data_IF_406438143312
#
_entry.id   IF_406438143312
#
_cell.length_a   1.000
_cell.length_b   1.000
_cell.length_c   1.000
_cell.angle_alpha   90.00
_cell.angle_beta   90.00
_cell.angle_gamma   90.00
#
_symmetry.space_group_name_H-M   'P 1'
#
loop_
_entity.id
_entity.type
_entity.pdbx_description
1 polymer ?
#
# COMPACT_ATOMS: atom_id res chain seq x y z
N UNK A 1 14.47 20.09 -0.77
CA UNK A 1 13.77 20.26 -2.31
C UNK A 1 12.69 19.22 -2.21
N UNK A 2 11.07 19.80 -2.37
CA UNK A 2 10.02 19.03 -1.79
C UNK A 2 9.69 18.34 -3.05
N UNK A 3 10.35 17.41 -3.54
CA UNK A 3 9.53 16.10 -5.06
C UNK A 3 8.21 16.25 -4.62
N UNK A 4 7.53 16.58 -5.55
CA UNK A 4 5.77 15.60 -5.55
C UNK A 4 5.83 14.23 -5.40
N UNK A 5 5.19 13.51 -4.47
CA UNK A 5 4.96 12.40 -4.32
C UNK A 5 4.48 11.76 -5.66
N UNK A 6 4.88 10.67 -5.76
CA UNK A 6 4.61 9.90 -6.99
C UNK A 6 4.06 9.18 -6.75
N UNK A 7 2.45 8.68 -6.68
CA UNK A 7 1.60 7.99 -6.16
C UNK A 7 1.18 6.60 -7.50
N UNK A 8 1.00 5.67 -6.91
CA UNK A 8 0.92 4.66 -7.89
C UNK A 8 0.01 3.62 -7.34
N UNK A 9 -1.46 3.42 -7.95
CA UNK A 9 -2.42 2.57 -7.25
C UNK A 9 -2.81 1.31 -8.22
N UNK A 10 -2.96 0.41 -8.11
CA UNK A 10 -2.57 -1.14 -8.13
C UNK A 10 -4.12 -1.77 -7.80
N UNK A 11 -4.68 -2.19 -8.91
CA UNK A 11 -5.64 -2.57 -8.72
C UNK A 11 -5.99 -3.80 -10.11
N UNK A 12 -5.96 -5.08 -9.53
CA UNK A 12 -6.18 -6.38 -10.60
C UNK A 12 -7.90 -6.74 -11.36
N UNK A 13 -9.02 -5.95 -10.43
CA UNK A 13 -10.27 -6.03 -10.50
C UNK A 13 -10.48 -4.49 -12.11
N UNK A 14 -11.01 -5.45 -13.07
CA UNK A 14 -11.21 -4.16 -14.17
C UNK A 14 -12.15 -3.46 -13.85
N UNK A 15 -13.47 -3.60 -13.63
CA UNK A 15 -14.45 -2.58 -13.09
C UNK A 15 -13.59 -1.69 -12.02
N UNK A 16 -13.06 -2.70 -11.16
CA UNK A 16 -12.86 -1.15 -9.86
C UNK A 16 -11.52 -0.20 -10.70
N UNK A 17 -11.18 -0.67 -11.56
CA UNK A 17 -9.79 -0.41 -12.20
C UNK A 17 -10.18 1.03 -13.31
N UNK A 18 -11.32 0.89 -13.90
CA UNK A 18 -11.98 1.45 -14.58
C UNK A 18 -12.68 2.72 -14.28
N UNK A 19 -13.54 2.43 -13.00
CA UNK A 19 -14.04 3.32 -12.21
C UNK A 19 -13.00 4.15 -11.81
N UNK A 20 -12.26 4.01 -11.31
CA UNK A 20 -10.06 4.60 -10.56
C UNK A 20 -10.13 5.87 -11.70
N UNK A 21 -10.15 5.42 -12.83
CA UNK A 21 -9.67 5.85 -14.15
C UNK A 21 -10.42 7.17 -14.62
N UNK A 22 -11.66 6.39 -14.45
CA UNK A 22 -12.65 7.45 -14.83
C UNK A 22 -12.95 8.93 -13.45
N UNK A 23 -13.11 8.50 -12.11
CA UNK A 23 -12.82 9.49 -10.65
C UNK A 23 -11.68 10.47 -11.08
N UNK A 24 -10.36 9.84 -11.82
CA UNK A 24 -9.45 10.44 -11.86
C UNK A 24 -10.18 11.97 -12.56
N UNK A 25 -10.48 11.64 -13.82
CA UNK A 25 -10.65 12.92 -14.91
C UNK A 25 -11.90 14.21 -14.11
N UNK A 26 -12.17 13.60 -12.67
CA UNK A 26 -13.03 14.82 -12.37
C UNK A 26 -12.20 15.50 -11.15
N UNK A 27 -10.55 14.77 -10.97
CA UNK A 27 -9.62 15.13 -9.89
C UNK A 27 -7.87 15.28 -10.78
N UNK A 28 -8.16 16.61 -11.95
CA UNK A 28 -7.17 16.36 -12.51
C UNK A 28 -5.82 16.88 -11.90
N UNK A 29 -5.69 17.55 -10.70
CA UNK A 29 -4.67 18.05 -9.79
C UNK A 29 -3.81 16.65 -9.15
N UNK A 30 -4.54 15.45 -9.20
CA UNK A 30 -4.50 14.25 -8.40
C UNK A 30 -3.26 13.44 -9.30
N UNK A 31 -1.90 13.99 -8.72
CA UNK A 31 -0.97 12.88 -9.99
C UNK A 31 -0.85 11.33 -9.31
N UNK A 32 -2.03 11.19 -9.38
CA UNK A 32 -1.87 9.38 -9.44
C UNK A 32 -1.77 8.45 -10.32
N UNK A 33 -1.22 7.42 -10.96
CA UNK A 33 -1.11 6.67 -11.91
C UNK A 33 -1.47 5.38 -11.65
N UNK A 34 -2.91 4.70 -12.08
CA UNK A 34 -3.43 3.47 -12.12
C UNK A 34 -2.88 2.72 -12.51
N UNK A 35 -2.77 1.36 -12.34
CA UNK A 35 -1.74 0.27 -13.15
C UNK A 35 -2.99 -0.95 -12.67
N UNK A 36 -3.35 -1.79 -14.06
CA UNK A 36 -4.17 -3.22 -13.70
C UNK A 36 -3.72 -3.92 -13.84
N UNK A 37 -3.60 -3.89 -12.81
CA UNK A 37 -2.64 -5.35 -12.75
C UNK A 37 -2.36 -6.29 -11.49
N UNK A 38 -2.33 -7.92 -10.99
CA UNK A 38 -2.30 -8.33 -9.46
C UNK A 38 -1.16 -7.79 -8.92
N UNK A 39 -1.42 -7.01 -7.78
CA UNK A 39 -0.82 -6.63 -6.84
C UNK A 39 0.21 -7.22 -6.44
N UNK A 40 0.26 -8.70 -6.33
CA UNK A 40 1.43 -9.75 -5.91
C UNK A 40 2.01 -10.21 -7.06
N UNK A 41 2.21 -9.81 -8.52
CA UNK A 41 3.26 -9.37 -9.47
C UNK A 41 3.33 -7.83 -9.67
N UNK A 42 3.61 -7.44 -8.82
CA UNK A 42 3.85 -6.03 -8.95
C UNK A 42 5.05 -5.65 -7.87
N UNK A 43 6.15 -5.03 -8.67
CA UNK A 43 7.26 -5.17 -7.88
C UNK A 43 7.24 -3.66 -7.17
N UNK A 44 7.88 -3.74 -5.34
CA UNK A 44 7.55 -3.24 -4.33
C UNK A 44 8.71 -2.41 -3.94
N UNK A 45 9.92 -2.81 -4.59
CA UNK A 45 11.28 -2.41 -4.29
C UNK A 45 11.45 -1.10 -4.08
N UNK A 46 10.85 -0.03 -4.61
CA UNK A 46 11.12 1.45 -4.75
C UNK A 46 10.13 1.60 -4.14
N UNK A 47 9.30 1.45 -3.84
CA UNK A 47 7.98 2.06 -2.50
C UNK A 47 8.61 2.90 -1.52
N UNK A 48 8.86 4.06 -1.42
CA UNK A 48 8.78 4.77 0.29
C UNK A 48 7.79 4.38 1.09
N UNK A 49 6.42 4.34 0.61
CA UNK A 49 5.16 4.29 1.65
C UNK A 49 4.42 2.98 1.08
N UNK A 50 4.22 2.56 1.47
CA UNK A 50 2.73 1.67 0.76
C UNK A 50 1.63 1.41 1.64
N UNK A 51 0.89 2.14 1.06
CA UNK A 51 -0.72 1.85 1.89
C UNK A 51 -1.87 0.74 1.61
N UNK A 52 -2.23 -0.10 2.54
CA UNK A 52 -3.08 -1.44 2.23
C UNK A 52 -4.17 -1.28 2.71
N UNK A 53 -5.11 -1.69 2.04
CA UNK A 53 -7.01 -2.10 2.51
C UNK A 53 -7.13 -3.76 1.81
N UNK A 54 -7.13 -4.10 2.61
CA UNK A 54 -7.22 -5.63 2.14
C UNK A 54 -8.54 -6.62 3.12
N UNK A 55 -8.74 -7.34 2.21
CA UNK A 55 -9.50 -8.45 3.34
C UNK A 55 -8.08 -9.28 4.03
N UNK A 56 -9.48 -10.05 5.05
CA UNK A 56 -8.63 -11.19 5.94
C UNK A 56 -7.67 -12.20 4.82
N UNK A 57 -8.33 -12.33 4.10
CA UNK A 57 -7.50 -13.48 3.18
C UNK A 57 -5.79 -12.78 2.09
N UNK A 58 -6.49 -11.68 1.68
CA UNK A 58 -5.25 -11.06 0.74
C UNK A 58 -3.73 -10.55 1.75
N UNK A 59 -4.54 -10.01 2.98
CA UNK A 59 -3.40 -9.77 4.37
C UNK A 59 -2.68 -10.91 4.41
N UNK A 60 -2.74 -12.23 4.58
CA UNK A 60 -2.01 -13.52 4.85
C UNK A 60 -1.30 -13.10 3.82
N UNK A 61 -1.58 -13.26 2.73
CA UNK A 61 -1.18 -13.56 1.30
C UNK A 61 0.05 -12.61 1.09
N UNK A 62 -0.06 -10.96 1.81
CA UNK A 62 0.78 -9.75 1.27
C UNK A 62 1.90 -10.21 2.18
N UNK A 63 1.86 -10.98 3.34
CA UNK A 63 2.87 -10.50 4.36
C UNK A 63 4.26 -11.31 4.22
N UNK A 64 4.55 -12.44 3.44
CA UNK A 64 5.57 -12.50 2.71
C UNK A 64 6.26 -11.79 1.64
N UNK A 65 5.16 -11.02 0.80
CA UNK A 65 5.84 -9.99 0.12
C UNK A 65 6.25 -8.75 0.61
N UNK A 66 5.56 -8.29 1.26
CA UNK A 66 6.11 -6.81 1.90
C UNK A 66 7.89 -6.97 2.77
N UNK A 67 7.89 -8.23 3.14
CA UNK A 67 9.36 -8.92 3.86
C UNK A 67 9.85 -9.48 2.76
N UNK A 68 9.59 -9.85 1.32
CA UNK A 68 10.75 -9.59 0.19
C UNK A 68 10.79 -8.80 -0.16
N UNK A 69 10.06 -7.63 -0.85
CA UNK A 69 10.11 -6.75 -1.83
C UNK A 69 10.30 -5.48 -1.09
N UNK A 70 9.93 -5.18 0.28
CA UNK A 70 9.51 -3.56 0.77
C UNK A 70 11.24 -3.25 0.98
N UNK A 71 11.80 -2.38 1.14
CA UNK A 71 12.80 -1.26 1.04
C UNK A 71 12.89 -1.57 2.93
N UNK A 72 13.96 -1.84 3.18
CA UNK A 72 14.39 -1.26 4.62
C UNK A 72 13.70 0.04 5.35
N UNK A 73 13.73 0.87 4.39
CA UNK A 73 13.45 2.39 4.49
C UNK A 73 12.04 2.81 4.70
N UNK A 74 10.94 1.87 3.86
CA UNK A 74 9.69 2.07 3.60
C UNK A 74 9.11 1.83 4.94
N UNK A 75 7.82 2.82 4.76
CA UNK A 75 6.94 2.75 5.23
C UNK A 75 5.80 1.90 5.17
N UNK A 76 5.27 1.13 5.46
CA UNK A 76 3.79 0.21 5.35
C UNK A 76 2.91 0.60 6.26
N UNK A 77 1.64 1.10 5.94
CA UNK A 77 0.38 1.48 6.35
C UNK A 77 -0.59 0.30 5.91
N UNK A 78 -0.97 -0.24 7.02
CA UNK A 78 -2.22 -1.54 6.93
C UNK A 78 -3.35 -0.64 7.56
N UNK A 79 -4.57 -0.75 7.32
CA UNK A 79 -5.84 -0.66 7.70
C UNK A 79 -6.21 -1.86 8.20
N UNK A 80 -7.19 -1.79 9.30
CA UNK A 80 -7.60 -2.57 9.86
C UNK A 80 -6.89 -4.00 10.61
N UNK A 81 -6.02 -4.26 9.88
CA UNK A 81 -5.04 -5.77 10.16
C UNK A 81 -3.52 -5.30 10.96
N UNK A 82 -3.18 -6.17 11.82
CA UNK A 82 -1.87 -6.14 12.10
C UNK A 82 -1.08 -6.65 11.36
N UNK A 83 0.42 -6.40 11.26
CA UNK A 83 1.27 -6.97 10.26
C UNK A 83 2.17 -7.86 11.45
N UNK A 84 1.92 -9.17 11.32
CA UNK A 84 2.67 -10.22 11.68
C UNK A 84 3.78 -10.48 11.53
N UNK A 85 4.71 -9.90 11.66
CA UNK A 85 6.51 -10.20 11.05
C UNK A 85 7.61 -9.50 12.27
N UNK A 86 8.49 -10.00 12.38
CA UNK A 86 9.78 -9.92 13.25
C UNK A 86 10.67 -8.53 12.43
N UNK A 87 10.41 -8.94 11.11
CA UNK A 87 10.88 -7.84 10.10
C UNK A 87 10.29 -6.61 10.02
N UNK A 88 9.08 -6.12 10.61
CA UNK A 88 8.57 -5.13 10.92
C UNK A 88 8.15 -4.36 12.25
N UNK A 89 8.45 -3.39 12.83
CA UNK A 89 8.76 -2.47 14.00
C UNK A 89 7.36 -1.81 13.69
N UNK A 90 6.12 -2.00 14.27
CA UNK A 90 5.34 -1.13 14.41
C UNK A 90 5.27 0.28 15.51
N UNK A 91 5.35 1.41 14.34
CA UNK A 91 5.90 2.65 14.90
C UNK A 91 4.39 3.45 15.64
N UNK A 92 3.27 3.18 14.85
CA UNK A 92 2.36 3.95 15.55
C UNK A 92 0.99 2.92 15.04
N UNK A 93 0.32 2.96 16.39
CA UNK A 93 -1.34 2.61 16.26
C UNK A 93 -2.06 3.84 16.47
N UNK A 94 -3.02 3.72 15.48
CA UNK A 94 -3.91 4.94 15.44
C UNK A 94 -5.33 4.23 15.51
N UNK A 95 -5.94 4.62 16.89
CA UNK A 95 -7.39 3.97 16.94
C UNK A 95 -8.55 5.38 17.04
N UNK A 96 -9.26 5.17 15.97
CA UNK A 96 -10.48 5.93 15.74
C UNK A 96 -11.43 4.86 15.53
N UNK A 97 -12.70 5.24 14.64
CA UNK A 97 -13.52 4.20 14.08
C UNK A 97 -12.70 2.94 13.11
N UNK A 98 -11.64 2.99 12.82
CA UNK A 98 -11.02 1.79 12.28
C UNK A 98 -9.77 2.02 12.78
N UNK A 99 -9.03 0.89 13.42
CA UNK A 99 -7.50 0.84 13.52
C UNK A 99 -6.51 0.77 12.40
N UNK A 100 -5.90 1.81 12.51
CA UNK A 100 -4.69 2.27 11.26
C UNK A 100 -3.38 1.72 12.25
N UNK A 101 -2.36 0.46 11.55
CA UNK A 101 -1.17 0.30 11.84
C UNK A 101 -0.12 1.11 10.72
N UNK A 102 0.92 1.39 11.62
CA UNK A 102 1.90 1.73 11.13
C UNK A 102 3.08 1.68 11.09
N UNK A 103 3.86 0.95 9.97
CA UNK A 103 5.01 -0.27 10.40
C UNK A 103 6.17 0.58 9.27
N UNK A 104 7.51 0.27 9.98
CA UNK A 104 8.77 0.22 9.43
C UNK A 104 9.56 -0.85 9.10
N UNK A 105 9.81 -1.38 8.27
CA UNK A 105 10.83 -2.55 8.01
C UNK A 105 12.04 -2.38 9.10
N UNK A 106 13.02 -3.09 9.29
CA UNK A 106 14.16 -3.48 9.94
C UNK A 106 14.90 -4.11 9.01
N UNK A 107 15.96 -3.75 9.26
CA UNK A 107 17.28 -4.22 8.51
C UNK A 107 17.40 -5.66 8.85
#
# INVERSE_FOLDING_TARGET
KNTPAKITGVEKNQPLYLISKFKKLFHPHLRINFINQDLFKFNLSDADVIYTYFSPHAYKKAQNKFEQETKSSAILIGWRYPFISSKFRLIQKIEDQHTMYIYQKQR
#
